data_IF_767999357954
#
_entry.id   IF_767999357954
#
_cell.length_a   1.000
_cell.length_b   1.000
_cell.length_c   1.000
_cell.angle_alpha   90.00
_cell.angle_beta   90.00
_cell.angle_gamma   90.00
#
_symmetry.space_group_name_H-M   'P 1'
#
loop_
_entity.id
_entity.type
_entity.pdbx_description
1 polymer ?
#
# COMPACT_ATOMS: atom_id res chain seq x y z
N UNK A 1 7.60 -3.30 -26.83
CA UNK A 1 7.23 -1.58 -26.80
C UNK A 1 7.56 -0.88 -25.79
N UNK A 2 8.58 -0.28 -25.01
CA UNK A 2 8.25 1.03 -24.35
C UNK A 2 7.41 2.22 -24.43
N UNK A 3 6.51 2.18 -24.16
CA UNK A 3 5.54 3.53 -24.21
C UNK A 3 6.02 4.52 -23.57
N UNK A 4 6.43 5.40 -24.75
CA UNK A 4 7.07 7.28 -23.90
C UNK A 4 6.24 7.83 -22.86
N UNK A 5 6.35 7.79 -22.00
CA UNK A 5 5.70 8.75 -21.03
C UNK A 5 5.63 9.95 -21.21
N UNK A 6 5.37 10.90 -22.24
CA UNK A 6 5.25 12.13 -22.25
C UNK A 6 4.59 13.17 -21.31
N UNK A 7 5.05 13.74 -20.22
CA UNK A 7 4.52 14.47 -18.55
C UNK A 7 4.88 15.95 -19.69
N UNK A 8 3.58 16.55 -19.85
CA UNK A 8 3.55 17.96 -19.75
C UNK A 8 2.96 18.86 -18.73
N UNK A 9 3.37 20.19 -18.85
CA UNK A 9 2.76 21.20 -17.72
C UNK A 9 4.03 21.26 -15.82
N UNK A 10 4.41 20.45 -15.98
CA UNK A 10 5.76 20.28 -15.35
C UNK A 10 6.02 21.39 -14.53
N UNK A 11 6.75 22.17 -15.89
CA UNK A 11 7.32 23.89 -15.63
C UNK A 11 6.07 24.59 -15.19
N UNK A 12 5.72 24.42 -15.65
CA UNK A 12 4.03 25.95 -14.69
C UNK A 12 3.48 25.19 -13.42
N UNK A 13 3.54 23.97 -12.97
CA UNK A 13 3.19 23.43 -11.82
C UNK A 13 4.30 23.54 -10.91
N UNK A 14 5.57 23.59 -11.18
CA UNK A 14 6.54 23.85 -10.51
C UNK A 14 6.94 25.61 -10.19
N UNK A 15 6.59 26.38 -10.83
CA UNK A 15 6.65 27.82 -10.98
C UNK A 15 5.45 28.36 -10.39
N UNK A 16 4.43 27.61 -10.23
CA UNK A 16 3.08 27.94 -8.89
C UNK A 16 3.60 27.29 -7.85
N UNK A 17 3.97 25.97 -7.58
CA UNK A 17 4.42 25.63 -6.15
C UNK A 17 5.73 27.05 -5.53
N UNK A 18 6.68 26.83 -6.15
CA UNK A 18 7.64 28.11 -5.90
C UNK A 18 6.89 29.26 -5.30
N UNK A 19 5.76 29.74 -5.74
CA UNK A 19 5.67 30.97 -5.54
C UNK A 19 4.46 30.57 -3.72
N UNK A 20 4.54 29.42 -3.29
CA UNK A 20 3.42 29.19 -2.73
C UNK A 20 4.70 29.16 -0.91
N UNK A 21 4.06 30.28 0.09
CA UNK A 21 4.91 29.75 1.13
C UNK A 21 4.81 28.16 1.83
N UNK A 22 6.19 27.89 2.41
CA UNK A 22 6.38 26.67 2.14
C UNK A 22 5.44 25.18 3.08
N UNK A 23 4.98 26.38 4.13
CA UNK A 23 3.73 25.39 4.38
C UNK A 23 2.95 24.70 3.80
N UNK A 24 2.21 25.91 3.04
CA UNK A 24 1.21 24.87 1.43
C UNK A 24 1.77 24.51 0.38
N UNK A 25 2.96 25.13 0.54
CA UNK A 25 4.07 24.09 -0.79
C UNK A 25 3.86 22.27 -0.41
N UNK A 26 4.64 22.46 0.65
CA UNK A 26 4.28 21.44 1.21
C UNK A 26 3.28 20.37 1.02
N UNK A 27 1.79 21.18 1.63
CA UNK A 27 0.76 20.52 1.82
C UNK A 27 0.14 20.13 0.19
N UNK A 28 0.27 20.82 -0.62
CA UNK A 28 -0.15 20.77 -2.24
C UNK A 28 0.95 20.03 -2.94
N UNK A 29 2.26 19.89 -2.16
CA UNK A 29 3.17 18.58 -3.00
C UNK A 29 2.74 17.39 -2.30
N UNK A 30 2.64 17.11 -1.17
CA UNK A 30 1.76 15.91 -0.42
C UNK A 30 0.18 15.61 -1.11
N UNK A 31 -0.33 16.50 -1.24
CA UNK A 31 -1.63 16.17 -2.06
C UNK A 31 -1.25 15.78 -3.62
N UNK A 32 -0.45 16.03 -4.66
CA UNK A 32 -0.38 15.50 -5.71
C UNK A 32 0.41 14.33 -5.98
N UNK A 33 1.14 14.31 -4.81
CA UNK A 33 2.00 13.02 -4.95
C UNK A 33 0.83 12.17 -4.12
N UNK A 34 -0.17 12.11 -3.48
CA UNK A 34 -1.00 11.66 -3.08
C UNK A 34 -1.82 10.96 -4.38
N UNK A 35 -2.40 12.14 -5.14
CA UNK A 35 -3.22 11.37 -6.38
C UNK A 35 -2.28 10.94 -7.18
N UNK A 36 -1.62 10.82 -7.54
CA UNK A 36 -0.99 10.11 -8.61
C UNK A 36 -0.12 8.47 -7.45
N UNK A 37 -0.06 8.49 -6.91
CA UNK A 37 0.35 6.91 -5.95
C UNK A 37 -1.29 6.30 -5.54
N UNK A 38 -2.46 7.14 -5.61
CA UNK A 38 -3.71 6.41 -6.18
C UNK A 38 -3.76 5.70 -7.14
N UNK A 39 -3.62 6.38 -8.19
CA UNK A 39 -3.47 5.31 -9.84
C UNK A 39 -3.06 4.12 -9.41
N UNK A 40 -1.15 4.46 -9.14
CA UNK A 40 -0.52 3.10 -8.79
C UNK A 40 -1.02 2.54 -8.32
N UNK A 41 -1.69 2.85 -7.21
CA UNK A 41 -2.17 1.48 -6.12
C UNK A 41 -3.77 0.77 -6.59
N UNK A 42 -4.70 1.86 -7.67
CA UNK A 42 -5.74 1.07 -7.94
C UNK A 42 -5.09 0.29 -8.95
N UNK A 43 -4.39 0.52 -9.73
CA UNK A 43 -4.21 -0.64 -10.81
C UNK A 43 -3.22 -1.57 -9.98
N UNK A 44 -2.55 -1.83 -8.90
CA UNK A 44 -1.84 -2.50 -8.43
C UNK A 44 -3.02 -3.63 -7.75
N UNK A 45 -4.22 -3.14 -7.23
CA UNK A 45 -5.34 -3.56 -6.87
C UNK A 45 -6.06 -4.52 -7.60
N UNK A 46 -6.10 -4.14 -9.15
CA UNK A 46 -6.87 -4.77 -10.34
C UNK A 46 -6.53 -5.85 -10.86
N UNK A 47 -4.65 -6.04 -10.25
CA UNK A 47 -4.07 -7.03 -11.07
C UNK A 47 -3.32 -7.72 -9.92
N UNK A 48 -3.77 -7.64 -8.34
CA UNK A 48 -3.77 -8.23 -7.02
C UNK A 48 -4.60 -9.43 -7.13
N UNK A 49 -3.68 -10.74 -6.93
CA UNK A 49 -4.66 -11.96 -7.29
C UNK A 49 -5.53 -12.10 -5.92
N UNK A 50 -6.40 -12.79 -6.00
CA UNK A 50 -7.94 -12.89 -5.46
C UNK A 50 -7.81 -14.67 -5.10
N UNK A 51 -7.81 -15.31 -3.95
CA UNK A 51 -8.15 -16.43 -3.55
C UNK A 51 -9.95 -16.67 -3.83
N UNK A 52 -10.21 -17.85 -4.59
CA UNK A 52 -11.62 -18.14 -4.75
C UNK A 52 -12.58 -18.42 -3.69
N UNK A 53 -13.55 -17.61 -3.96
CA UNK A 53 -14.38 -18.05 -2.39
C UNK A 53 -14.74 -19.59 -2.62
N UNK A 54 -14.47 -20.00 -3.21
CA UNK A 54 -14.66 -21.20 -3.27
C UNK A 54 -13.80 -22.64 -2.81
N UNK A 55 -12.20 -22.03 -2.33
CA UNK A 55 -11.19 -22.47 -2.08
C UNK A 55 -11.27 -22.93 -0.76
N UNK A 56 -10.85 -24.25 -0.16
CA UNK A 56 -10.77 -25.10 1.09
C UNK A 56 -10.10 -23.84 2.31
N UNK A 57 -9.37 -23.19 2.41
CA UNK A 57 -8.83 -22.77 3.24
C UNK A 57 -9.81 -21.48 3.54
N UNK A 58 -10.98 -20.81 2.05
CA UNK A 58 -11.55 -19.75 2.47
C UNK A 58 -12.51 -20.54 2.88
N UNK A 59 -13.43 -21.32 2.80
CA UNK A 59 -14.66 -22.04 3.24
C UNK A 59 -14.14 -22.21 4.95
N UNK A 60 -13.08 -22.70 4.85
CA UNK A 60 -12.93 -22.87 6.71
C UNK A 60 -12.26 -21.69 7.48
N UNK A 61 -12.43 -20.68 6.54
CA UNK A 61 -12.50 -19.36 7.46
C UNK A 61 -11.24 -18.68 7.98
N UNK A 62 -10.10 -19.84 7.39
CA UNK A 62 -8.49 -19.41 7.57
C UNK A 62 -7.93 -18.36 6.61
N UNK A 63 -8.46 -17.92 5.46
CA UNK A 63 -8.52 -16.83 4.63
C UNK A 63 -9.40 -16.26 4.27
N UNK A 64 -9.19 -14.74 3.82
CA UNK A 64 -10.52 -14.31 3.41
C UNK A 64 -10.25 -13.34 1.95
N UNK A 65 -10.99 -13.76 1.06
CA UNK A 65 -10.64 -12.98 -0.83
C UNK A 65 -10.28 -11.57 -0.44
N UNK A 66 -9.43 -11.60 -1.72
CA UNK A 66 -9.20 -10.12 -1.30
C UNK A 66 -8.38 -9.62 -0.40
N UNK A 67 -7.97 -10.58 0.69
CA UNK A 67 -7.13 -9.14 1.47
C UNK A 67 -5.67 -8.90 0.64
N UNK A 68 -5.25 -9.60 0.33
CA UNK A 68 -3.92 -8.82 -0.70
C UNK A 68 -4.42 -7.51 -1.32
N UNK A 69 -5.43 -7.49 -2.03
CA UNK A 69 -5.78 -6.56 -2.83
C UNK A 69 -6.27 -5.05 -1.97
N UNK A 70 -6.74 -5.58 -0.70
CA UNK A 70 -7.37 -4.58 0.18
C UNK A 70 -6.18 -4.14 1.50
N UNK A 71 -5.37 -4.43 1.03
CA UNK A 71 -4.21 -4.24 1.79
C UNK A 71 -3.34 -3.31 1.43
N UNK A 72 -3.09 -3.18 0.32
CA UNK A 72 -2.20 -2.32 -1.03
C UNK A 72 -3.20 -0.58 -0.14
N UNK A 73 -2.10 -0.33 0.09
CA UNK A 73 -2.35 1.12 0.95
C UNK A 73 -1.25 1.95 0.26
N UNK A 74 -1.90 3.71 0.06
CA UNK A 74 -0.87 4.72 -0.26
C UNK A 74 -0.79 4.73 1.16
N UNK A 75 0.95 5.45 1.74
CA UNK A 75 1.48 5.68 3.24
C UNK A 75 2.11 7.10 2.96
N UNK A 76 2.38 8.49 3.42
CA UNK A 76 3.18 9.21 3.44
C UNK A 76 4.35 8.75 4.44
N UNK A 77 5.66 9.11 4.03
CA UNK A 77 7.02 8.57 3.97
C UNK A 77 7.39 9.53 5.36
N UNK A 78 7.61 8.30 6.73
CA UNK A 78 7.84 9.45 7.98
C UNK A 78 9.09 9.98 7.75
N UNK A 79 10.19 9.44 7.11
CA UNK A 79 11.62 9.74 6.87
C UNK A 79 12.01 11.14 6.09
N UNK A 80 11.13 11.16 4.98
CA UNK A 80 10.87 12.15 4.24
C UNK A 80 10.52 13.58 5.46
N UNK A 81 9.81 13.11 5.67
CA UNK A 81 8.74 14.24 6.63
C UNK A 81 9.59 14.85 7.97
N UNK A 82 10.60 13.89 8.11
CA UNK A 82 12.01 13.94 9.32
C UNK A 82 12.82 15.25 9.04
N UNK A 83 13.43 14.47 7.57
CA UNK A 83 14.02 15.59 6.32
C UNK A 83 13.71 16.84 6.01
N UNK A 84 12.35 16.83 6.43
CA UNK A 84 11.73 18.00 5.94
C UNK A 84 11.00 17.72 4.53
N UNK A 85 11.45 16.56 3.93
CA UNK A 85 10.82 16.45 2.32
C UNK A 85 9.61 15.66 2.32
N UNK A 86 9.02 15.63 1.28
CA UNK A 86 7.67 15.23 1.19
C UNK A 86 7.92 13.99 0.25
N UNK A 87 7.51 12.53 0.67
CA UNK A 87 7.76 11.07 0.13
C UNK A 87 6.10 10.58 0.15
N UNK A 88 5.67 9.97 -0.84
CA UNK A 88 4.56 9.31 -0.51
C UNK A 88 4.84 7.76 -1.60
N UNK A 89 4.34 6.66 -0.63
CA UNK A 89 4.71 5.75 -1.05
C UNK A 89 3.75 4.11 -1.02
N UNK A 90 3.48 3.26 -2.09
CA UNK A 90 2.61 2.09 -2.29
C UNK A 90 3.16 1.37 -1.51
N UNK A 91 2.48 0.41 -0.77
CA UNK A 91 2.87 -0.81 -0.68
C UNK A 91 1.73 -1.60 0.59
N UNK A 92 1.84 -2.84 0.37
CA UNK A 92 0.81 -3.86 1.28
C UNK A 92 1.20 -3.43 2.45
N UNK A 93 0.48 -3.46 3.61
CA UNK A 93 0.30 -3.26 4.96
C UNK A 93 -0.19 -4.52 5.21
N UNK A 94 0.81 -5.11 6.46
CA UNK A 94 0.27 -6.07 7.21
C UNK A 94 -0.56 -5.92 7.70
N UNK A 95 -1.41 -7.12 8.28
CA UNK A 95 -2.78 -6.83 9.03
C UNK A 95 -2.15 -6.45 10.71
N UNK A 96 -2.36 -5.34 11.17
CA UNK A 96 -2.37 -4.81 12.47
C UNK A 96 -3.10 -6.03 13.84
N UNK A 97 -2.16 -6.64 13.85
CA UNK A 97 -2.06 -7.03 15.21
C UNK A 97 -2.90 -6.54 15.99
N UNK A 98 -3.53 -6.81 16.58
CA UNK A 98 -4.87 -6.20 17.64
C UNK A 98 -4.61 -5.60 18.85
N UNK A 99 -3.06 -4.90 18.63
CA UNK A 99 -2.25 -4.53 20.14
C UNK A 99 -3.31 -4.03 21.48
N UNK A 100 -4.57 -3.64 21.10
CA UNK A 100 -5.44 -3.42 22.37
C UNK A 100 -7.04 -3.83 21.57
N UNK A 101 -7.65 -4.91 22.42
CA UNK A 101 -9.03 -5.05 22.35
C UNK A 101 -9.35 -4.45 23.98
N UNK A 102 -10.12 -3.92 24.18
CA UNK A 102 -11.07 -3.44 25.26
C UNK A 102 -9.85 -3.63 26.52
N UNK A 103 -8.61 -2.54 25.75
CA UNK A 103 -7.29 -2.72 26.87
C UNK A 103 -6.79 -3.71 27.19
N UNK A 104 -6.74 -4.67 27.00
CA UNK A 104 -5.76 -6.10 27.03
C UNK A 104 -5.04 -5.99 25.71
N UNK A 105 -3.32 -6.03 26.01
CA UNK A 105 -2.57 -6.73 25.08
C UNK A 105 -2.92 -7.91 24.28
N UNK A 106 -3.62 -7.88 23.32
CA UNK A 106 -3.51 -9.40 22.35
C UNK A 106 -2.19 -9.50 22.24
N UNK A 107 -2.04 -10.95 22.61
CA UNK A 107 -0.45 -11.47 21.75
C UNK A 107 -0.25 -11.24 20.11
N UNK A 108 0.99 -11.22 19.70
CA UNK A 108 1.36 -10.96 18.43
C UNK A 108 1.18 -12.62 17.72
N UNK A 109 0.25 -13.39 18.43
CA UNK A 109 -0.03 -14.85 17.21
C UNK A 109 -1.05 -14.34 16.60
N UNK A 110 -1.83 -13.70 16.22
CA UNK A 110 -2.87 -13.19 15.04
C UNK A 110 -1.97 -12.76 14.18
N UNK A 111 -0.49 -12.75 13.89
CA UNK A 111 -0.02 -12.26 12.71
C UNK A 111 0.60 -13.47 11.27
N UNK A 112 0.43 -13.45 10.22
CA UNK A 112 0.76 -14.14 9.75
C UNK A 112 -0.13 -15.65 9.31
N UNK A 113 0.83 -16.34 9.38
CA UNK A 113 -0.71 -17.69 8.63
C UNK A 113 -1.41 -18.00 9.48
N UNK A 114 -1.44 -17.71 10.55
CA UNK A 114 -2.55 -17.66 11.62
C UNK A 114 -3.48 -16.44 11.66
N UNK A 115 -3.39 -15.41 10.90
CA UNK A 115 -4.72 -14.42 10.34
C UNK A 115 -5.13 -14.67 9.30
N UNK A 116 -6.53 -14.77 9.20
CA UNK A 116 -7.47 -14.44 7.83
C UNK A 116 -7.20 -13.35 7.35
N UNK A 117 -6.95 -12.22 7.97
CA UNK A 117 -7.00 -10.78 7.18
C UNK A 117 -5.44 -10.55 6.92
N UNK A 118 -4.17 -11.02 7.26
CA UNK A 118 -2.81 -10.95 7.22
C UNK A 118 -2.53 -11.52 5.72
N UNK A 119 -2.04 -10.64 4.68
CA UNK A 119 -1.65 -10.31 3.70
C UNK A 119 0.21 -11.38 3.44
N UNK A 120 0.80 -12.17 4.63
CA UNK A 120 1.97 -12.43 4.49
C UNK A 120 2.64 -13.07 3.58
N UNK A 121 2.03 -13.91 2.62
CA UNK A 121 2.31 -14.50 1.55
C UNK A 121 2.35 -13.38 0.20
N UNK A 122 2.22 -12.54 0.38
CA UNK A 122 2.90 -10.94 -0.91
C UNK A 122 4.40 -11.61 -1.40
N UNK A 123 4.90 -11.95 -0.33
CA UNK A 123 6.18 -12.55 -0.95
C UNK A 123 6.54 -13.52 -1.95
N UNK A 124 5.11 -14.37 -1.82
CA UNK A 124 5.74 -15.45 -2.17
C UNK A 124 4.41 -15.50 -3.74
N UNK A 125 3.74 -14.48 -3.92
CA UNK A 125 3.81 -14.10 -4.92
C UNK A 125 4.26 -13.08 -6.10
N UNK A 126 5.34 -12.17 -5.51
CA UNK A 126 6.33 -11.69 -6.35
C UNK A 126 7.49 -13.00 -6.87
N UNK A 127 7.75 -13.22 -6.05
CA UNK A 127 8.82 -14.11 -5.95
C UNK A 127 8.83 -16.08 -5.80
N UNK A 128 7.75 -15.74 -6.12
CA UNK A 128 7.27 -17.38 -5.67
C UNK A 128 7.82 -18.15 -4.66
N UNK A 129 7.72 -19.54 -4.89
CA UNK A 129 8.61 -20.48 -4.13
C UNK A 129 9.25 -21.16 -4.50
N UNK A 130 10.28 -21.83 -3.50
CA UNK A 130 10.83 -22.98 -3.92
C UNK A 130 10.36 -24.39 -4.42
N UNK A 131 9.10 -24.24 -4.02
CA UNK A 131 8.18 -25.78 -4.38
C UNK A 131 7.39 -25.09 -5.58
N UNK A 132 7.61 -24.09 -6.03
CA UNK A 132 6.61 -23.72 -7.41
C UNK A 132 7.83 -23.85 -8.48
N UNK A 133 8.34 -24.77 -8.97
CA UNK A 133 8.96 -24.94 -9.77
C UNK A 133 9.10 -25.84 -10.41
#
# INVERSE_FOLDING_TARGET
>A
MAGEVRITGMEQALATLRGLPDKLRGRALRNALAAGARLVRDAARRHAPVIDPADPMVVKGWRKPGTMRNAIVVRTSKIARREGNVGVFVNVRPAKGARFRGGKQVKATQRGAKSPNDPYYRRWGEFGTKRSK
#
